data_IF_270132020663
#
_entry.id   IF_270132020663
#
_cell.length_a   1.000
_cell.length_b   1.000
_cell.length_c   1.000
_cell.angle_alpha   90.00
_cell.angle_beta   90.00
_cell.angle_gamma   90.00
#
_symmetry.space_group_name_H-M   'P 1'
#
loop_
_entity.id
_entity.type
_entity.pdbx_description
1 polymer ?
#
# COMPACT_ATOMS: atom_id res chain seq x y z
N UNK A 1 -20.46 19.24 -3.75
CA UNK A 1 -19.46 19.30 -2.64
C UNK A 1 -17.94 19.72 -3.13
N UNK A 2 -17.32 20.69 -2.66
CA UNK A 2 -15.57 19.81 -3.02
C UNK A 2 -15.09 18.91 -2.17
N UNK A 3 -14.55 17.88 -3.43
CA UNK A 3 -14.18 16.53 -3.28
C UNK A 3 -12.56 17.01 -2.70
N UNK A 4 -12.99 16.70 -1.37
CA UNK A 4 -11.40 16.96 -0.49
C UNK A 4 -10.88 15.57 -1.10
N UNK A 5 -9.48 15.91 -1.34
CA UNK A 5 -8.51 14.75 -1.38
C UNK A 5 -8.19 14.01 -0.54
N UNK A 6 -8.71 12.72 -0.16
CA UNK A 6 -8.49 11.94 1.14
C UNK A 6 -7.19 11.39 0.63
N UNK A 7 -6.44 11.19 -0.08
CA UNK A 7 -4.94 10.71 -0.51
C UNK A 7 -5.65 9.03 -0.76
N UNK A 8 -3.95 8.71 -0.57
CA UNK A 8 -4.15 6.93 -0.70
C UNK A 8 -3.55 6.39 0.65
N UNK A 9 -4.37 5.48 0.84
CA UNK A 9 -3.58 4.66 2.43
C UNK A 9 -2.54 3.63 2.67
N UNK A 10 -1.30 3.83 2.84
CA UNK A 10 -0.59 2.25 2.78
C UNK A 10 -0.50 1.77 4.07
N UNK A 11 -0.90 0.71 4.24
CA UNK A 11 -1.15 0.04 5.53
C UNK A 11 -0.15 -1.65 5.32
N UNK A 12 0.28 -1.97 6.56
CA UNK A 12 0.73 -2.95 6.91
C UNK A 12 0.33 -3.67 8.16
N UNK A 13 -0.44 -4.99 7.65
CA UNK A 13 -0.80 -5.26 8.77
C UNK A 13 -0.17 -6.94 8.94
N UNK A 14 -0.62 -6.92 10.22
CA UNK A 14 0.11 -8.62 10.72
C UNK A 14 -0.87 -9.54 10.43
N UNK A 15 -0.14 -10.78 9.95
CA UNK A 15 -1.55 -11.77 9.40
C UNK A 15 -2.56 -11.83 10.20
N UNK A 16 -2.32 -12.15 11.74
CA UNK A 16 -3.65 -12.02 13.02
C UNK A 16 -4.43 -10.95 12.72
N UNK A 17 -4.08 -9.58 11.92
CA UNK A 17 -5.33 -8.42 11.76
C UNK A 17 -5.52 -7.74 12.71
N UNK A 18 -4.62 -8.32 13.77
CA UNK A 18 -4.53 -7.22 15.78
C UNK A 18 -3.81 -5.68 15.21
N UNK A 19 -2.63 -5.85 14.80
CA UNK A 19 -2.15 -4.48 14.75
C UNK A 19 -1.63 -4.32 13.54
N UNK A 20 -1.79 -3.07 12.98
CA UNK A 20 -1.49 -2.43 11.73
C UNK A 20 -0.56 -1.33 11.91
N UNK A 21 0.23 -0.49 11.11
CA UNK A 21 0.86 0.50 10.60
C UNK A 21 0.55 0.91 9.64
N UNK A 22 0.47 2.33 9.39
CA UNK A 22 -0.39 3.16 8.39
C UNK A 22 0.22 4.63 8.19
N UNK A 23 0.20 5.24 6.82
CA UNK A 23 0.19 6.08 6.59
C UNK A 23 -0.75 6.92 5.07
N UNK A 24 -0.85 7.94 5.34
CA UNK A 24 -1.79 8.63 4.52
C UNK A 24 -0.87 9.71 3.17
N UNK A 25 -1.18 9.57 2.44
CA UNK A 25 -0.27 10.46 1.38
C UNK A 25 -1.39 11.06 0.10
N UNK A 26 -1.36 12.04 0.26
CA UNK A 26 -1.74 13.10 -0.62
C UNK A 26 -1.54 13.41 -2.04
N UNK A 27 -0.33 12.63 -2.22
CA UNK A 27 0.33 12.44 -3.48
C UNK A 27 0.99 11.32 -4.04
N UNK A 28 0.31 10.19 -4.41
CA UNK A 28 0.66 8.89 -4.29
C UNK A 28 2.02 8.85 -5.53
N UNK A 29 2.15 10.11 -6.66
CA UNK A 29 3.33 9.90 -7.34
C UNK A 29 4.58 10.11 -6.63
N UNK A 30 4.69 10.28 -5.58
CA UNK A 30 5.61 10.11 -4.69
C UNK A 30 5.94 8.83 -4.46
N UNK A 31 5.47 7.71 -4.43
CA UNK A 31 5.81 6.69 -4.06
C UNK A 31 5.97 5.76 -5.38
N UNK A 32 6.24 6.17 -6.56
CA UNK A 32 7.14 5.67 -7.64
C UNK A 32 8.30 5.85 -7.92
N UNK A 33 9.09 6.56 -6.71
CA UNK A 33 10.65 6.94 -6.05
C UNK A 33 10.46 5.91 -5.90
N UNK A 34 11.90 4.92 -5.97
CA UNK A 34 11.78 3.54 -5.04
C UNK A 34 12.87 3.81 -3.76
N UNK A 35 13.03 5.09 -3.89
CA UNK A 35 14.07 5.52 -2.48
C UNK A 35 12.88 5.97 -1.22
N UNK A 36 11.85 6.44 -1.33
CA UNK A 36 10.80 6.86 -0.91
C UNK A 36 9.93 5.54 -0.47
N UNK A 37 9.42 4.69 -1.64
CA UNK A 37 8.80 3.37 -1.11
C UNK A 37 9.28 2.93 -0.55
N UNK A 38 10.90 2.49 -0.57
CA UNK A 38 11.29 1.83 0.54
C UNK A 38 11.23 2.10 2.05
N UNK A 39 12.00 3.81 1.69
CA UNK A 39 11.67 4.42 3.43
C UNK A 39 10.32 4.49 3.91
N UNK A 40 8.99 4.45 3.24
CA UNK A 40 8.05 4.53 3.57
C UNK A 40 7.49 3.28 4.68
N UNK A 41 8.05 2.16 3.55
CA UNK A 41 7.72 0.73 3.91
C UNK A 41 8.58 0.26 4.95
N UNK A 42 9.85 0.49 5.10
CA UNK A 42 10.46 0.70 6.66
C UNK A 42 10.12 1.44 7.58
N UNK A 43 9.45 2.32 7.28
CA UNK A 43 8.92 3.01 8.46
C UNK A 43 7.21 2.29 9.13
N UNK A 44 6.90 1.57 8.33
CA UNK A 44 5.77 1.00 8.53
C UNK A 44 6.76 -0.17 9.36
N UNK A 45 7.38 -0.72 8.52
CA UNK A 45 7.50 -2.25 9.17
C UNK A 45 8.34 -1.90 10.94
N UNK A 46 9.23 -0.67 10.81
CA UNK A 46 9.53 -0.55 12.48
C UNK A 46 8.48 -0.14 13.63
N UNK A 47 7.50 0.73 13.00
CA UNK A 47 6.11 1.28 13.80
C UNK A 47 5.55 0.28 14.37
N UNK A 48 5.75 -1.19 13.30
CA UNK A 48 4.72 -2.54 13.56
C UNK A 48 5.85 -3.34 14.34
N UNK A 49 7.00 -3.36 14.06
CA UNK A 49 7.75 -4.38 15.02
C UNK A 49 7.84 -3.72 16.40
N UNK A 50 7.41 -2.50 17.12
CA UNK A 50 7.21 -2.02 18.48
C UNK A 50 6.21 -2.09 19.13
N UNK A 51 4.75 -2.66 17.94
CA UNK A 51 3.83 -2.94 18.72
C UNK A 51 3.44 -5.14 19.17
N UNK A 52 4.48 -5.62 17.86
CA UNK A 52 4.37 -7.16 17.79
C UNK A 52 5.34 -7.31 17.25
N UNK A 53 5.85 -8.76 17.52
CA UNK A 53 6.85 -9.43 16.72
C UNK A 53 6.43 -10.16 15.51
N UNK A 54 7.22 -9.54 14.36
CA UNK A 54 6.99 -10.10 13.05
C UNK A 54 8.12 -10.86 12.17
N UNK A 55 9.11 -11.15 12.83
CA UNK A 55 9.96 -11.56 12.45
C UNK A 55 9.24 -13.26 11.32
N UNK A 56 8.39 -13.62 11.62
CA UNK A 56 7.92 -14.86 11.39
C UNK A 56 6.75 -14.64 10.87
N UNK A 57 6.29 -14.58 10.73
CA UNK A 57 5.03 -13.72 10.53
C UNK A 57 4.55 -13.56 9.08
N UNK A 58 3.91 -14.07 7.81
CA UNK A 58 3.27 -13.13 6.92
C UNK A 58 2.82 -12.03 7.17
N UNK A 59 2.98 -10.60 6.04
CA UNK A 59 2.84 -9.24 6.65
C UNK A 59 1.91 -9.32 5.09
N UNK A 60 0.82 -8.25 5.21
CA UNK A 60 0.19 -8.25 4.15
C UNK A 60 0.05 -6.36 4.02
N UNK A 61 0.91 -6.07 3.24
CA UNK A 61 0.59 -4.50 2.31
C UNK A 61 -0.76 -4.38 2.14
N UNK A 62 -1.05 -3.19 2.19
CA UNK A 62 -2.78 -2.96 1.70
C UNK A 62 -2.44 -1.33 1.49
N UNK A 63 -2.92 -1.11 0.13
CA UNK A 63 -3.08 0.12 -0.73
C UNK A 63 -4.40 0.73 -0.80
N UNK A 64 -5.15 1.69 -0.31
CA UNK A 64 -6.46 2.19 -0.70
C UNK A 64 -6.24 3.68 -0.96
N UNK A 65 -7.10 3.58 -2.05
CA UNK A 65 -7.35 4.70 -2.88
C UNK A 65 -8.66 5.74 -1.67
N UNK A 66 -8.52 6.63 -0.83
CA UNK A 66 -9.50 7.19 -0.12
C UNK A 66 -10.31 8.08 -0.43
N UNK A 67 -10.38 8.07 -1.95
CA UNK A 67 -10.77 9.14 -2.68
C UNK A 67 -12.35 8.49 -3.67
N UNK A 68 -11.61 7.09 -3.97
CA UNK A 68 -12.80 5.78 -4.51
C UNK A 68 -13.40 4.92 -3.52
N UNK A 69 -12.10 4.38 -2.54
CA UNK A 69 -12.68 3.39 -1.47
C UNK A 69 -12.15 2.19 -2.29
N UNK A 70 -10.99 2.03 -3.82
CA UNK A 70 -10.39 1.28 -4.04
C UNK A 70 -9.36 0.70 -2.96
N UNK A 71 -9.27 -0.29 -2.87
CA UNK A 71 -8.03 -1.20 -1.79
C UNK A 71 -7.43 -2.21 -2.64
N UNK A 72 -6.59 -2.61 -2.70
CA UNK A 72 -5.46 -3.77 -2.73
C UNK A 72 -4.72 -3.94 -1.97
N UNK A 73 -4.51 -5.67 -1.79
CA UNK A 73 -3.52 -6.01 -0.67
C UNK A 73 -2.52 -6.89 -1.87
N UNK A 74 -1.40 -7.47 -1.07
CA UNK A 74 -0.53 -8.25 -1.42
C UNK A 74 0.24 -8.88 -0.05
N UNK A 75 0.42 -9.79 0.20
CA UNK A 75 0.87 -10.76 1.23
C UNK A 75 3.08 -10.79 0.48
N UNK A 76 3.27 -10.54 1.63
CA UNK A 76 4.78 -10.29 1.91
C UNK A 76 5.62 -10.91 3.02
N UNK A 77 6.69 -11.28 3.14
CA UNK A 77 7.48 -11.55 4.35
C UNK A 77 8.49 -10.78 4.94
N UNK A 78 8.79 -10.14 6.03
CA UNK A 78 9.39 -9.22 6.31
C UNK A 78 10.59 -9.04 5.46
N UNK A 79 11.42 -10.68 5.15
CA UNK A 79 12.96 -10.49 4.44
C UNK A 79 12.29 -9.54 2.64
N UNK A 80 11.05 -9.77 2.50
CA UNK A 80 10.72 -8.98 1.30
C UNK A 80 10.75 -7.45 1.62
N UNK A 81 9.93 -7.01 2.41
CA UNK A 81 9.59 -5.70 3.05
C UNK A 81 11.11 -5.15 2.96
N UNK A 82 11.98 -5.68 3.76
CA UNK A 82 13.49 -5.18 3.75
C UNK A 82 14.44 -5.15 2.61
N UNK A 83 14.35 -5.41 1.35
CA UNK A 83 14.81 -5.81 0.76
C UNK A 83 14.15 -4.17 -0.27
N UNK A 84 14.74 -3.68 -0.48
CA UNK A 84 15.01 -2.33 -1.25
C UNK A 84 14.16 -2.28 -2.75
N UNK A 85 14.59 -3.16 -3.46
CA UNK A 85 14.20 -3.20 -4.80
C UNK A 85 12.54 -4.44 -4.59
N UNK A 86 12.41 -4.89 -3.84
CA UNK A 86 11.65 -5.91 -3.74
C UNK A 86 9.90 -4.97 -3.21
N UNK A 87 10.51 -4.60 -1.98
CA UNK A 87 9.67 -3.45 -1.32
C UNK A 87 9.10 -2.18 -2.26
N UNK A 88 10.00 -1.52 -2.81
CA UNK A 88 10.03 -0.45 -3.95
C UNK A 88 9.14 -1.24 -5.20
N UNK A 89 8.98 -2.14 -5.94
CA UNK A 89 8.33 -2.97 -6.58
C UNK A 89 7.50 -3.27 -6.15
N UNK A 90 6.65 -3.95 -4.78
CA UNK A 90 5.63 -4.26 -4.60
C UNK A 90 4.41 -2.70 -4.21
N UNK A 91 5.38 -1.63 -3.68
CA UNK A 91 4.25 -0.47 -3.34
C UNK A 91 3.93 0.18 -4.96
N UNK A 92 5.24 0.02 -6.32
CA UNK A 92 4.25 0.58 -7.58
C UNK A 92 3.33 -0.83 -8.02
N UNK A 93 3.26 -2.09 -8.05
CA UNK A 93 2.43 -3.09 -8.71
C UNK A 93 1.25 -2.03 -7.27
N UNK A 94 1.14 -2.48 -6.48
CA UNK A 94 0.25 -1.55 -5.58
C UNK A 94 -0.65 -0.64 -5.91
N UNK A 95 0.46 0.65 -6.44
CA UNK A 95 -0.29 1.78 -6.85
C UNK A 95 -0.84 1.75 -8.12
N UNK A 96 -0.38 0.97 -9.26
CA UNK A 96 -0.64 0.41 -10.57
C UNK A 96 -1.69 0.17 -10.80
N UNK A 97 -2.08 -0.72 -10.00
CA UNK A 97 -3.49 -1.62 -9.88
C UNK A 97 -4.90 -0.41 -9.18
N UNK A 98 -4.50 -0.02 -8.15
CA UNK A 98 -5.09 1.30 -7.35
C UNK A 98 -5.73 2.37 -8.69
N UNK A 99 -4.58 2.52 -9.30
CA UNK A 99 -5.25 3.56 -10.15
C UNK A 99 -5.28 3.19 -11.50
N UNK A 100 -5.60 2.01 -12.03
CA UNK A 100 -6.14 1.35 -12.96
C UNK A 100 -7.16 1.36 -13.07
N UNK A 101 -8.08 0.96 -11.46
CA UNK A 101 -9.24 1.00 -11.46
C UNK A 101 -10.06 2.94 -11.45
N UNK A 102 -9.05 3.57 -11.06
CA UNK A 102 -9.41 5.13 -11.44
C UNK A 102 -9.29 5.14 -13.01
N UNK A 103 -9.22 4.47 -14.06
CA UNK A 103 -8.88 4.45 -14.95
C UNK A 103 -10.23 3.23 -15.90
N UNK A 104 -10.66 2.59 -15.42
CA UNK A 104 -11.49 1.64 -15.70
C UNK A 104 -12.96 1.88 -15.68
N UNK A 105 -13.36 3.43 -15.15
CA UNK A 105 -14.42 4.49 -14.90
C UNK A 105 -14.90 4.69 -15.94
N UNK A 106 -13.29 4.81 -17.28
CA UNK A 106 -14.20 5.07 -18.66
C UNK A 106 -14.45 4.25 -19.58
N UNK A 107 -14.33 2.76 -18.88
CA UNK A 107 -14.34 2.05 -20.20
C UNK A 107 -15.56 1.06 -19.78
N UNK A 108 -16.80 1.66 -19.59
CA UNK A 108 -18.00 0.51 -19.74
C UNK A 108 -18.33 0.27 -20.69
N UNK A 109 -17.22 -0.82 -21.10
CA UNK A 109 -18.11 -2.25 -22.72
C UNK A 109 -18.41 -2.84 -21.55
N UNK A 110 -19.65 -2.28 -21.19
CA UNK A 110 -20.61 -3.75 -21.15
C UNK A 110 -20.68 -4.77 -22.36
N UNK A 111 -20.33 -5.73 -23.40
CA UNK A 111 -20.08 -6.32 -23.42
C UNK A 111 -20.15 -8.04 -23.18
N UNK A 112 -21.16 -8.44 -22.88
CA UNK A 112 -21.08 -9.77 -22.67
C UNK A 112 -22.20 -10.45 -23.72
#
# INVERSE_FOLDING_TARGET
MKDENKGYLLELINTNGQEKSQKTFLNPKILYIPEVATKEVLLLVNELKNKVNIDLQELTLVLTNKNNGVSVDKDSFLADLLDADVSSLMVKDLINIVRGYDMDEETNVCGW
#
